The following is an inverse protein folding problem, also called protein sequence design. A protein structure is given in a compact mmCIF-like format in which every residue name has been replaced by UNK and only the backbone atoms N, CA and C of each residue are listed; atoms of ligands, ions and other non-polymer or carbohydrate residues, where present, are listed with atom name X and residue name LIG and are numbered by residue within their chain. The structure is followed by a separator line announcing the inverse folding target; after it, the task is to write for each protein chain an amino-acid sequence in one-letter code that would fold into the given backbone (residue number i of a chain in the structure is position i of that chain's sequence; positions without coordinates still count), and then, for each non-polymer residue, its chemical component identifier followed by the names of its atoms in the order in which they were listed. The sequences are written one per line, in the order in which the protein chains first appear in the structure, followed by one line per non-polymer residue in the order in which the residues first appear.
data_IF_655292728866
#
_entry.id   IF_655292728866
#
_cell.length_a   1.000
_cell.length_b   1.000
_cell.length_c   1.000
_cell.angle_alpha   90.00
_cell.angle_beta   90.00
_cell.angle_gamma   90.00
#
_symmetry.space_group_name_H-M   'P 1'
#
loop_
_entity.id
_entity.type
_entity.pdbx_description
1 polymer ?
#
# COMPACT_ATOMS: atom_id res chain seq x y z
N UNK A 1 12.31 3.01 -1.30
CA UNK A 1 12.05 4.46 -2.43
C UNK A 1 10.92 3.77 -3.16
N UNK A 2 11.17 2.53 -3.84
CA UNK A 2 10.40 2.13 -4.93
C UNK A 2 8.95 1.72 -4.76
N UNK A 3 8.41 1.99 -2.99
CA UNK A 3 7.53 1.89 -2.47
C UNK A 3 6.34 2.87 -2.61
N UNK A 4 7.52 4.17 -3.02
CA UNK A 4 6.43 5.73 -2.86
C UNK A 4 6.66 6.32 -3.86
N UNK A 5 6.81 5.66 -5.33
CA UNK A 5 6.84 6.53 -6.31
C UNK A 5 5.47 6.66 -7.03
N UNK A 6 4.83 5.64 -7.08
CA UNK A 6 3.73 6.03 -7.32
C UNK A 6 2.30 6.56 -6.55
N UNK A 7 2.85 6.63 -5.40
CA UNK A 7 1.70 7.53 -4.05
C UNK A 7 2.06 8.39 -4.32
N UNK A 8 3.13 9.05 -4.26
CA UNK A 8 3.96 10.40 -4.38
C UNK A 8 2.87 10.77 -6.09
N UNK A 9 3.09 10.34 -6.99
CA UNK A 9 2.40 11.02 -8.35
C UNK A 9 1.28 11.04 -8.45
N UNK A 10 0.29 10.50 -7.66
CA UNK A 10 -0.65 10.23 -7.07
C UNK A 10 -1.16 11.76 -6.12
N UNK A 11 -0.71 11.52 -5.16
CA UNK A 11 -0.71 12.65 -4.32
C UNK A 11 -0.80 14.03 -5.21
N UNK A 12 0.65 13.87 -5.52
CA UNK A 12 0.59 15.57 -6.20
C UNK A 12 0.06 16.09 -7.16
N UNK A 13 -0.73 15.14 -8.59
CA UNK A 13 -1.73 15.63 -9.09
C UNK A 13 -3.24 15.39 -8.31
N UNK A 14 -3.13 14.72 -7.64
CA UNK A 14 -4.35 14.98 -6.92
C UNK A 14 -4.32 16.76 -6.51
N UNK A 15 -3.36 16.87 -5.70
CA UNK A 15 -2.99 18.14 -5.23
C UNK A 15 -3.42 19.70 -6.22
N UNK A 16 -3.02 19.33 -7.04
CA UNK A 16 -3.39 20.10 -8.01
C UNK A 16 -4.50 20.48 -8.87
N UNK A 17 -5.61 18.96 -8.72
CA UNK A 17 -6.55 19.02 -9.23
C UNK A 17 -7.72 19.36 -8.36
N UNK A 18 -7.87 19.14 -7.12
CA UNK A 18 -8.34 19.18 -5.73
C UNK A 18 -8.16 19.88 -4.81
N UNK A 19 -9.28 20.70 -4.43
CA UNK A 19 -8.51 21.94 -3.80
C UNK A 19 -9.13 21.55 -2.25
N UNK A 20 -8.00 21.52 -1.39
CA UNK A 20 -7.89 20.88 0.01
C UNK A 20 -9.06 21.30 0.97
N UNK A 21 -9.26 21.92 1.26
CA UNK A 21 -10.57 22.78 1.99
C UNK A 21 -11.82 21.76 1.74
N UNK A 22 -11.93 21.07 0.28
CA UNK A 22 -13.25 20.35 -0.28
C UNK A 22 -12.76 18.84 -0.08
N UNK A 23 -11.44 18.39 -0.09
CA UNK A 23 -11.26 17.37 -0.19
C UNK A 23 -9.88 16.71 1.17
N UNK A 24 -10.41 17.59 2.09
CA UNK A 24 -8.91 17.35 3.32
C UNK A 24 -9.13 16.18 3.90
N UNK A 25 -9.76 15.41 3.92
CA UNK A 25 -10.73 13.84 4.31
C UNK A 25 -9.97 12.93 3.47
N UNK A 26 -9.96 13.10 2.20
CA UNK A 26 -9.43 12.37 0.86
C UNK A 26 -7.45 12.89 1.35
N UNK A 27 -7.24 13.92 1.40
CA UNK A 27 -5.96 14.32 2.10
C UNK A 27 -5.42 13.27 3.13
N UNK A 28 -6.29 13.07 4.06
CA UNK A 28 -6.08 12.71 5.56
C UNK A 28 -5.53 10.89 4.93
N UNK A 29 -6.93 10.82 4.01
CA UNK A 29 -6.42 8.82 3.79
C UNK A 29 -5.03 8.76 2.79
N UNK A 30 -4.68 10.00 2.06
CA UNK A 30 -3.46 9.62 1.81
C UNK A 30 -2.17 10.42 2.95
N UNK A 31 -2.16 10.93 3.68
CA UNK A 31 -1.55 10.86 4.84
C UNK A 31 -1.13 9.73 5.98
N UNK A 32 -2.31 8.98 5.85
CA UNK A 32 -2.28 7.70 6.86
C UNK A 32 -1.60 6.46 5.81
N UNK A 33 -2.11 6.76 4.57
CA UNK A 33 -1.30 5.61 3.53
C UNK A 33 -0.05 5.99 3.71
N UNK A 34 0.82 7.27 3.75
CA UNK A 34 2.15 8.00 3.95
C UNK A 34 3.02 6.99 5.45
N UNK A 35 2.12 7.49 6.26
CA UNK A 35 2.64 7.18 7.53
C UNK A 35 2.94 5.39 7.52
N UNK A 36 1.72 4.14 7.06
CA UNK A 36 1.83 3.11 7.42
C UNK A 36 2.94 3.14 6.13
N UNK A 37 3.05 3.20 4.93
CA UNK A 37 4.30 2.69 3.63
C UNK A 37 5.57 3.56 4.56
N UNK A 38 5.55 4.27 5.62
CA UNK A 38 6.94 5.17 5.71
C UNK A 38 6.95 3.53 7.38
N UNK A 39 6.38 3.19 7.86
CA UNK A 39 6.65 2.33 9.44
C UNK A 39 7.33 1.51 8.48
N UNK A 40 6.81 0.67 7.34
CA UNK A 40 7.11 -0.60 6.99
C UNK A 40 8.49 -0.50 5.99
N UNK A 41 8.66 0.98 5.77
CA UNK A 41 9.83 1.16 4.63
C UNK A 41 11.12 1.41 6.38
N UNK A 42 10.40 1.96 7.24
CA UNK A 42 11.46 1.96 8.65
C UNK A 42 11.87 0.59 9.13
N UNK A 43 10.66 0.18 8.97
CA UNK A 43 11.14 -1.35 10.10
C UNK A 43 11.90 -2.30 9.01
N UNK A 44 11.52 -2.27 7.74
CA UNK A 44 12.90 -2.95 6.83
C UNK A 44 14.57 -2.59 6.96
N UNK A 45 14.00 -1.10 6.72
CA UNK A 45 16.00 -0.40 7.21
C UNK A 45 16.16 -0.66 8.52
N UNK A 46 15.25 -0.90 9.66
CA UNK A 46 15.98 -1.20 10.91
C UNK A 46 16.21 -2.66 10.95
N UNK A 47 15.58 -3.20 10.79
CA UNK A 47 15.97 -4.98 10.56
C UNK A 47 17.10 -5.60 9.71
N UNK A 48 17.52 -4.51 8.45
CA UNK A 48 19.20 -4.06 7.59
C UNK A 48 19.78 -3.94 8.63
N UNK A 49 19.66 -2.72 9.15
CA UNK A 49 20.68 -2.50 9.94
C UNK A 49 21.53 -3.03 10.86
N UNK A 50 20.07 -3.36 11.88
CA UNK A 50 20.36 -4.80 12.88
C UNK A 50 21.12 -5.78 12.65
N UNK A 51 20.85 -6.55 11.83
CA UNK A 51 21.02 -7.65 11.30
C UNK A 51 22.15 -7.91 9.98
N UNK A 52 22.32 -6.85 9.54
CA UNK A 52 22.84 -6.97 8.19
C UNK A 52 21.55 -8.09 6.79
N UNK A 53 20.35 -7.85 7.20
CA UNK A 53 19.48 -8.70 6.57
C UNK A 53 19.77 -8.92 4.84
N UNK A 54 19.78 -7.65 4.47
CA UNK A 54 20.21 -7.86 2.99
C UNK A 54 21.35 -9.06 2.59
N UNK A 55 22.08 -8.78 3.26
CA UNK A 55 23.10 -9.93 3.00
C UNK A 55 23.02 -10.81 3.37
N UNK A 56 22.00 -11.45 4.22
CA UNK A 56 22.13 -13.00 4.02
C UNK A 56 20.71 -13.74 3.31
N UNK A 57 20.26 -13.15 2.25
CA UNK A 57 19.08 -13.00 1.31
C UNK A 57 19.91 -13.17 0.17
N UNK A 58 19.22 -14.44 -1.01
CA UNK A 58 19.50 -14.53 -2.14
C UNK A 58 19.07 -13.26 -2.76
N UNK A 59 18.86 -13.16 -4.49
CA UNK A 59 18.45 -12.31 -4.77
C UNK A 59 16.86 -12.51 -5.03
N UNK A 60 16.27 -13.93 -4.80
CA UNK A 60 14.92 -14.12 -4.86
C UNK A 60 14.25 -13.85 -3.66
N UNK A 61 14.89 -14.34 -2.58
CA UNK A 61 14.55 -13.80 -1.28
C UNK A 61 14.68 -12.24 -0.81
N UNK A 62 15.08 -11.67 -1.60
CA UNK A 62 15.28 -10.04 -1.29
C UNK A 62 13.85 -9.63 -1.81
N UNK A 63 13.21 -10.08 -3.36
CA UNK A 63 12.83 -9.89 -4.57
C UNK A 63 10.91 -10.57 -3.17
N UNK A 64 11.14 -11.58 -2.81
CA UNK A 64 9.78 -11.96 -1.67
C UNK A 64 9.75 -11.13 -0.45
N UNK A 65 10.93 -10.76 0.01
CA UNK A 65 10.47 -9.56 1.39
C UNK A 65 10.00 -8.29 0.80
N UNK A 66 10.23 -7.83 -0.29
CA UNK A 66 9.47 -6.69 -0.94
C UNK A 66 8.55 -7.07 -1.59
N UNK A 67 8.32 -7.91 -1.95
CA UNK A 67 6.80 -8.04 -2.05
C UNK A 67 5.82 -8.31 -1.09
N UNK A 68 6.66 -9.05 -0.01
CA UNK A 68 5.55 -9.14 0.97
C UNK A 68 4.87 -8.42 2.10
N UNK A 69 6.52 -7.79 2.11
CA UNK A 69 5.95 -5.92 2.94
C UNK A 69 5.02 -4.75 2.28
N UNK A 70 5.19 -4.71 0.85
CA UNK A 70 4.20 -4.48 -0.35
C UNK A 70 2.70 -4.50 -0.15
N UNK A 71 2.52 -5.97 0.07
CA UNK A 71 1.49 -6.70 -0.01
C UNK A 71 0.71 -6.38 1.60
N UNK A 72 1.23 -6.93 2.39
CA UNK A 72 0.88 -6.10 3.88
C UNK A 72 0.78 -4.47 4.12
N UNK A 73 1.61 -3.76 3.37
CA UNK A 73 1.66 -2.28 3.38
C UNK A 73 0.33 -2.11 2.33
N UNK A 74 -0.33 -2.85 1.52
CA UNK A 74 -1.31 -2.25 0.90
C UNK A 74 -2.45 -2.93 1.70
N UNK A 75 -2.34 -3.75 2.36
CA UNK A 75 -3.42 -4.54 3.08
C UNK A 75 -3.86 -3.23 4.35
N UNK A 76 -2.84 -2.73 4.83
CA UNK A 76 -2.90 -2.14 5.82
C UNK A 76 -3.61 -0.52 5.66
N UNK A 77 -3.07 -0.16 4.23
CA UNK A 77 -4.10 1.08 3.82
C UNK A 77 -4.99 0.62 3.34
N UNK A 78 -5.33 -0.28 2.98
CA UNK A 78 -6.92 -1.12 2.84
C UNK A 78 -7.29 -0.72 4.03
N UNK A 79 -7.56 -1.56 4.97
CA UNK A 79 -8.07 -1.69 6.28
C UNK A 79 -8.16 0.40 6.83
N UNK A 80 -7.21 0.94 6.78
CA UNK A 80 -7.41 2.38 7.48
C UNK A 80 -8.13 3.44 6.07
N UNK A 81 -8.09 3.01 4.95
CA UNK A 81 -9.27 3.23 4.18
C UNK A 81 -10.97 2.90 4.54
N UNK A 82 -11.02 1.72 4.99
CA UNK A 82 -12.24 0.85 5.47
C UNK A 82 -12.79 1.56 6.42
N UNK A 83 -11.56 1.59 7.26
CA UNK A 83 -12.12 2.33 8.83
C UNK A 83 -12.24 4.14 8.88
N UNK A 84 -11.23 4.86 7.78
CA UNK A 84 -11.84 5.85 7.42
C UNK A 84 -13.34 6.29 7.26
N UNK A 85 -12.97 5.35 5.93
CA UNK A 85 -15.16 5.24 5.21
C UNK A 85 -16.27 4.96 6.38
N UNK A 86 -15.88 4.26 7.28
CA UNK A 86 -17.15 3.39 7.91
C UNK A 86 -16.93 5.09 9.54
N UNK A 87 -15.95 5.34 9.68
CA UNK A 87 -15.91 6.52 10.42
C UNK A 87 -16.62 7.96 10.09
N UNK A 88 -16.19 8.14 8.74
CA UNK A 88 -16.64 9.34 8.17
C UNK A 88 -18.76 8.92 8.02
N UNK A 89 -19.10 7.78 7.21
CA UNK A 89 -19.66 7.06 7.13
C UNK A 89 -21.06 7.46 8.72
N UNK A 90 -20.40 7.01 9.23
CA UNK A 90 -21.12 7.27 11.12
C UNK A 90 -21.10 8.12 11.21
N UNK A 91 -20.13 9.03 11.22
CA UNK A 91 -20.29 10.44 11.93
C UNK A 91 -21.18 12.20 10.81
N UNK A 92 -21.23 11.62 9.46
CA UNK A 92 -21.93 12.58 8.66
C UNK A 92 -22.95 11.47 7.93
N UNK A 93 -23.72 10.83 8.85
CA UNK A 93 -25.35 10.49 8.25
C UNK A 93 -26.19 11.60 7.92
N UNK A 94 -26.06 12.99 8.40
CA UNK A 94 -26.93 14.22 7.92
C UNK A 94 -26.24 15.05 6.38
N UNK A 95 -25.11 14.21 5.72
CA UNK A 95 -24.64 15.23 4.69
C UNK A 95 -24.56 13.82 3.82
N UNK A 96 -25.82 13.31 2.90
CA UNK A 96 -26.19 13.40 1.94
C UNK A 96 -25.42 13.80 1.11
N UNK A 97 -24.18 12.65 0.06
CA UNK A 97 -24.42 13.17 -1.33
C UNK A 97 -23.02 13.46 -2.35
N UNK A 98 -22.14 13.67 -1.45
CA UNK A 98 -20.84 13.67 -2.18
C UNK A 98 -19.93 12.09 -2.59
N UNK A 99 -20.93 11.05 -3.11
CA UNK A 99 -20.59 9.78 -2.89
C UNK A 99 -19.28 9.70 -4.24
N UNK A 100 -19.25 10.33 -5.24
CA UNK A 100 -18.54 10.29 -6.61
C UNK A 100 -17.07 10.65 -6.57
N UNK A 101 -16.51 10.55 -5.09
CA UNK A 101 -14.61 10.65 -5.09
C UNK A 101 -13.93 9.39 -4.71
N UNK A 102 -15.07 8.40 -3.54
CA UNK A 102 -14.72 7.34 -3.15
C UNK A 102 -13.92 6.06 -3.94
N UNK A 103 -14.10 5.93 -5.32
CA UNK A 103 -14.44 5.05 -6.18
C UNK A 103 -12.89 4.99 -6.69
N UNK A 104 -11.68 5.89 -7.02
CA UNK A 104 -9.94 5.95 -8.24
C UNK A 104 -9.31 5.00 -6.98
N UNK A 105 -9.26 5.36 -5.69
CA UNK A 105 -7.98 4.81 -4.59
C UNK A 105 -8.40 3.04 -4.43
N UNK A 106 -9.25 2.81 -4.53
CA UNK A 106 -10.03 1.41 -3.97
C UNK A 106 -9.65 0.28 -5.30
N UNK A 107 -10.10 0.63 -6.64
CA UNK A 107 -9.25 -0.83 -7.69
C UNK A 107 -8.08 -0.48 -7.62
N UNK A 108 -7.76 0.14 -7.39
CA UNK A 108 -5.92 0.31 -8.07
C UNK A 108 -5.62 -0.23 -7.01
N UNK A 109 -5.67 -0.15 -5.61
CA UNK A 109 -5.16 -0.81 -4.00
C UNK A 109 -5.50 -2.27 -4.57
N UNK A 110 -6.55 -2.77 -4.63
CA UNK A 110 -7.39 -4.02 -4.61
C UNK A 110 -6.51 -5.41 -6.04
N UNK A 111 -6.21 -4.19 -7.46
CA UNK A 111 -5.61 -4.67 -8.31
C UNK A 111 -3.97 -5.18 -8.21
N UNK A 112 -3.29 -4.22 -7.28
CA UNK A 112 -2.28 -4.27 -6.69
C UNK A 112 -1.75 -5.43 -5.83
N UNK A 113 -2.89 -5.40 -5.18
CA UNK A 113 -2.89 -6.82 -3.93
C UNK A 113 -2.78 -7.96 -5.18
N UNK A 114 -3.62 -8.26 -5.73
CA UNK A 114 -4.16 -9.37 -7.05
C UNK A 114 -2.85 -9.90 -7.52
N UNK A 115 -2.46 -8.78 -8.16
CA UNK A 115 -1.29 -9.19 -9.01
C UNK A 115 0.04 -9.44 -7.89
N UNK A 116 0.22 -8.83 -6.58
CA UNK A 116 1.16 -9.18 -5.70
C UNK A 116 0.68 -10.86 -5.45
N UNK A 117 -0.46 -10.87 -4.61
CA UNK A 117 -0.82 -12.30 -4.60
C UNK A 117 -0.10 -13.57 -5.81
N UNK A 118 -0.97 -13.13 -6.98
CA UNK A 118 -0.71 -13.75 -8.06
C UNK A 118 1.11 -14.13 -8.30
N UNK A 119 1.84 -13.38 -8.41
CA UNK A 119 3.08 -13.02 -8.31
C UNK A 119 3.86 -14.01 -7.39
N UNK A 120 3.52 -13.47 -6.24
CA UNK A 120 4.10 -14.62 -5.09
C UNK A 120 3.88 -16.49 -5.13
N UNK A 121 2.26 -16.55 -5.76
CA UNK A 121 1.95 -17.88 -5.76
C UNK A 121 2.80 -18.36 -6.91
N UNK A 122 2.96 -17.78 -8.24
CA UNK A 122 4.00 -18.07 -9.23
C UNK A 122 5.06 -18.13 -9.07
N UNK A 123 6.25 -17.32 -7.90
CA UNK A 123 7.26 -17.83 -7.67
C UNK A 123 7.47 -18.50 -6.43
N UNK A 124 6.29 -18.94 -5.64
CA UNK A 124 6.78 -20.15 -4.78
C UNK A 124 6.36 -21.42 -5.93
N UNK A 125 5.72 -21.52 -6.95
CA UNK A 125 5.22 -22.72 -7.43
C UNK A 125 6.69 -23.01 -8.08
N UNK A 126 7.24 -22.00 -9.04
CA UNK A 126 8.28 -22.14 -9.64
C UNK A 126 9.50 -22.60 -9.09
N UNK A 127 9.51 -21.91 -7.59
CA UNK A 127 10.54 -22.51 -6.89
C UNK A 127 10.81 -23.65 -6.31
N UNK A 128 9.53 -24.20 -6.01
CA UNK A 128 8.93 -25.55 -5.81
C UNK A 128 9.79 -26.87 -7.25
N UNK A 129 9.32 -26.32 -8.04
CA UNK A 129 9.66 -27.23 -9.34
C UNK A 129 11.71 -26.95 -9.71
N UNK A 130 11.96 -26.09 -9.27
CA UNK A 130 13.66 -26.35 -9.39
C UNK A 130 14.29 -26.47 -8.75
N UNK A 131 13.79 -27.25 -7.45
CA UNK A 131 14.12 -28.23 -6.29
C UNK A 131 14.02 -29.83 -6.32
N UNK A 132 13.09 -30.16 -7.44
CA UNK A 132 12.83 -31.21 -7.81
C UNK A 132 13.64 -31.88 -8.75
N UNK A 133 14.48 -31.14 -9.43
CA UNK A 133 15.48 -31.33 -10.73
C UNK A 133 16.55 -31.51 -9.99
#
# INVERSE_FOLDING_TARGET
MIMWWWFMLFFVIHLLIYPIPVYFFSYIRYFGAAIIVGVFTFALGFLNAKNNFWSRLNLWGKYLVLVGFYSISVLFVLINSILMEMYISVKFFDLANDSDFEMVGLPSVVIYFVFGMLFVIIVSISHKFQQKD
#
